data_IF_671233242328
#
_entry.id   IF_671233242328
#
_cell.length_a   1.000
_cell.length_b   1.000
_cell.length_c   1.000
_cell.angle_alpha   90.00
_cell.angle_beta   90.00
_cell.angle_gamma   90.00
#
_symmetry.space_group_name_H-M   'P 1'
#
loop_
_entity.id
_entity.type
_entity.pdbx_description
1 polymer ?
#
# COMPACT_ATOMS: atom_id res chain seq x y z
N UNK A 1 9.81 -12.24 13.84
CA UNK A 1 10.72 -12.07 12.94
C UNK A 1 11.38 -12.63 12.09
N UNK A 2 12.12 -11.83 11.00
CA UNK A 2 12.60 -12.29 10.08
C UNK A 2 14.04 -12.01 9.90
N UNK A 3 15.29 -12.56 9.58
CA UNK A 3 16.99 -12.80 9.63
C UNK A 3 16.76 -12.84 7.74
N UNK A 4 17.89 -12.08 7.63
CA UNK A 4 18.96 -12.36 6.35
C UNK A 4 19.26 -14.10 6.15
N UNK A 5 18.57 -14.15 5.13
CA UNK A 5 18.91 -15.64 4.49
C UNK A 5 19.36 -15.86 2.72
N UNK A 6 20.21 -16.22 2.80
CA UNK A 6 20.40 -17.05 0.98
C UNK A 6 19.65 -16.87 0.08
N UNK A 7 18.10 -17.46 0.95
CA UNK A 7 17.17 -17.90 -0.22
C UNK A 7 16.13 -16.31 -0.39
N UNK A 8 15.87 -16.08 0.94
CA UNK A 8 15.80 -14.26 0.65
C UNK A 8 16.26 -13.70 -0.25
N UNK A 9 17.60 -13.38 0.18
CA UNK A 9 18.58 -12.82 -1.03
C UNK A 9 18.55 -13.15 -2.51
N UNK A 10 18.41 -14.14 -2.44
CA UNK A 10 18.26 -14.75 -4.34
C UNK A 10 16.85 -14.40 -4.74
N UNK A 11 15.49 -14.24 -3.68
CA UNK A 11 14.38 -13.90 -4.45
C UNK A 11 14.24 -12.28 -4.63
N UNK A 12 15.22 -11.83 -3.61
CA UNK A 12 15.09 -10.23 -3.82
C UNK A 12 15.77 -10.03 -4.67
N UNK A 13 16.76 -11.03 -5.52
CA UNK A 13 17.75 -10.69 -6.68
C UNK A 13 19.32 -9.91 -6.66
N UNK A 14 19.59 -10.70 -5.06
CA UNK A 14 20.49 -9.58 -4.16
C UNK A 14 21.72 -11.03 -3.63
N UNK A 15 23.20 -10.26 -4.03
CA UNK A 15 23.76 -11.05 -2.68
C UNK A 15 23.17 -11.02 -1.20
N UNK A 16 23.77 -12.12 -0.84
CA UNK A 16 23.70 -12.00 1.13
C UNK A 16 24.22 -11.13 1.54
N UNK A 17 24.51 -10.50 1.50
CA UNK A 17 25.53 -9.17 1.99
C UNK A 17 25.04 -7.60 1.27
N UNK A 18 24.68 -7.61 0.62
CA UNK A 18 23.83 -6.52 -0.03
C UNK A 18 22.20 -6.73 0.81
N UNK A 19 21.49 -7.90 0.57
CA UNK A 19 20.44 -7.63 1.69
C UNK A 19 20.46 -7.79 2.43
N UNK A 20 21.80 -8.46 3.60
CA UNK A 20 21.66 -7.92 4.95
C UNK A 20 21.77 -6.31 5.43
N UNK A 21 22.75 -5.62 4.36
CA UNK A 21 22.68 -3.87 4.20
C UNK A 21 21.18 -3.30 3.93
N UNK A 22 20.62 -4.09 3.00
CA UNK A 22 19.12 -3.82 2.69
C UNK A 22 18.05 -3.84 4.08
N UNK A 23 18.14 -4.92 4.54
CA UNK A 23 17.52 -5.39 5.72
C UNK A 23 17.46 -4.89 6.97
N UNK A 24 19.04 -4.28 7.16
CA UNK A 24 19.18 -3.88 8.50
C UNK A 24 18.90 -2.13 8.51
N UNK A 25 19.46 -1.05 7.26
CA UNK A 25 18.83 0.29 6.40
C UNK A 25 17.47 -0.09 6.64
N UNK A 26 16.70 -1.10 6.27
CA UNK A 26 14.93 -1.25 6.95
C UNK A 26 14.58 -1.00 8.24
N UNK A 27 15.28 -1.94 8.70
CA UNK A 27 14.76 -2.31 10.28
C UNK A 27 15.62 -1.31 11.49
N UNK A 28 17.19 -0.75 11.30
CA UNK A 28 17.90 -0.07 12.00
C UNK A 28 17.69 1.25 11.77
N UNK A 29 16.67 1.64 12.32
CA UNK A 29 16.10 3.39 11.69
C UNK A 29 16.00 3.98 13.38
N UNK A 30 15.83 5.36 13.29
CA UNK A 30 15.98 5.88 14.51
C UNK A 30 14.03 6.27 14.53
N UNK A 31 13.40 4.80 15.32
CA UNK A 31 11.81 4.76 14.78
C UNK A 31 10.97 6.04 15.82
N UNK A 32 12.29 6.63 17.00
CA UNK A 32 11.01 7.81 17.65
C UNK A 32 11.47 8.99 16.64
N UNK A 33 12.34 8.94 16.12
CA UNK A 33 12.07 10.13 14.71
C UNK A 33 10.97 10.22 13.69
N UNK A 34 11.55 8.69 13.23
CA UNK A 34 10.20 7.84 12.36
C UNK A 34 8.57 8.50 12.49
N UNK A 35 8.72 7.88 13.77
CA UNK A 35 6.94 7.73 14.53
C UNK A 35 6.68 9.26 14.33
N UNK A 36 7.52 10.48 15.10
CA UNK A 36 6.88 12.04 15.48
C UNK A 36 6.81 12.37 13.71
N UNK A 37 7.37 12.19 12.18
CA UNK A 37 6.83 12.01 11.32
C UNK A 37 6.12 11.34 10.73
N UNK A 38 5.86 10.62 10.79
CA UNK A 38 4.30 9.81 10.45
C UNK A 38 3.41 10.37 11.08
N UNK A 39 3.39 10.54 12.68
CA UNK A 39 2.24 11.51 13.44
C UNK A 39 1.70 12.66 13.09
N UNK A 40 3.11 13.47 12.29
CA UNK A 40 2.70 14.57 11.64
C UNK A 40 2.24 14.37 10.62
N UNK A 41 2.30 13.61 9.46
CA UNK A 41 1.89 13.11 8.51
C UNK A 41 0.22 12.61 8.69
N UNK A 42 0.45 11.94 9.40
CA UNK A 42 -0.97 11.55 10.15
C UNK A 42 -2.19 12.40 9.97
N UNK A 43 -1.85 13.57 10.72
CA UNK A 43 -3.05 14.84 11.07
C UNK A 43 -3.27 15.05 9.95
N UNK A 44 -2.66 15.28 8.40
CA UNK A 44 -3.08 15.96 7.30
C UNK A 44 -4.27 14.89 7.16
N UNK A 45 -4.63 13.87 7.00
CA UNK A 45 -5.10 12.61 6.71
C UNK A 45 -6.45 12.43 6.91
N UNK A 46 -6.16 12.54 8.74
CA UNK A 46 -6.95 12.11 9.82
C UNK A 46 -8.04 13.50 9.55
N UNK A 47 -7.65 14.61 9.35
CA UNK A 47 -8.47 15.67 9.48
C UNK A 47 -8.71 16.59 7.61
N UNK A 48 -8.44 15.41 7.16
CA UNK A 48 -9.23 15.39 5.47
C UNK A 48 -10.45 14.25 5.62
N UNK A 49 -11.23 14.22 3.97
CA UNK A 49 -12.38 13.84 4.02
C UNK A 49 -11.88 12.91 2.59
N UNK A 50 -11.25 13.42 1.48
CA UNK A 50 -11.27 13.26 0.32
C UNK A 50 -9.89 13.23 -0.04
N UNK A 51 -9.31 11.63 -0.25
CA UNK A 51 -7.86 11.35 -0.54
C UNK A 51 -8.00 11.19 -2.32
N UNK A 52 -7.23 11.62 -3.06
CA UNK A 52 -7.40 11.43 -4.67
C UNK A 52 -5.66 10.93 -5.13
N UNK A 53 -5.41 10.44 -5.65
CA UNK A 53 -4.18 9.68 -6.26
C UNK A 53 -3.91 9.77 -7.76
N UNK A 54 -3.27 9.91 -8.14
CA UNK A 54 -3.07 10.83 -9.81
C UNK A 54 -1.41 10.09 -9.60
N UNK A 55 -1.65 9.26 -10.92
CA UNK A 55 -0.38 9.48 -12.28
C UNK A 55 -0.97 9.28 -13.55
N UNK A 56 0.01 8.85 -14.61
CA UNK A 56 -0.36 8.51 -15.90
C UNK A 56 -1.21 7.31 -16.05
N UNK A 57 -1.39 6.95 -15.35
CA UNK A 57 -1.93 5.38 -15.60
C UNK A 57 -3.16 5.48 -14.31
N UNK A 58 -3.22 6.42 -13.25
CA UNK A 58 -4.16 6.17 -11.79
C UNK A 58 -4.47 7.91 -11.97
N UNK A 59 -6.41 7.37 -11.84
CA UNK A 59 -6.63 8.32 -11.00
C UNK A 59 -7.82 7.64 -10.35
N UNK A 60 -7.42 7.85 -9.43
CA UNK A 60 -9.05 7.10 -7.99
C UNK A 60 -8.89 8.39 -6.96
N UNK A 61 -10.20 7.98 -6.43
CA UNK A 61 -11.16 8.92 -5.65
C UNK A 61 -11.26 8.31 -4.50
N UNK A 62 -11.07 8.18 -3.83
CA UNK A 62 -10.86 7.42 -1.87
C UNK A 62 -11.58 8.74 -0.52
N UNK A 63 -12.53 7.99 -0.42
CA UNK A 63 -13.03 8.86 1.40
C UNK A 63 -12.52 8.17 2.49
N UNK A 64 -12.14 8.79 3.04
CA UNK A 64 -11.88 8.79 4.62
C UNK A 64 -12.32 9.30 5.63
N UNK A 65 -13.55 9.90 5.68
CA UNK A 65 -14.69 10.71 6.61
C UNK A 65 -15.23 9.74 7.08
N UNK A 66 -14.88 10.42 8.50
CA UNK A 66 -15.19 9.36 9.71
C UNK A 66 -14.29 8.11 9.57
N UNK A 67 -13.18 8.34 9.55
CA UNK A 67 -11.68 7.07 9.45
C UNK A 67 -10.66 7.80 10.02
N UNK A 68 -9.94 6.77 10.57
CA UNK A 68 -8.83 7.09 11.54
C UNK A 68 -7.55 6.40 10.77
N UNK A 69 -6.03 7.20 10.68
CA UNK A 69 -5.12 6.54 10.59
C UNK A 69 -4.29 5.64 11.50
N UNK A 70 -3.75 4.89 10.89
CA UNK A 70 -2.54 4.42 12.43
C UNK A 70 -1.52 4.49 11.52
N UNK A 71 -0.31 4.77 12.67
CA UNK A 71 1.47 4.62 12.04
C UNK A 71 1.75 3.09 12.48
N UNK A 72 2.27 2.68 11.58
CA UNK A 72 3.46 1.51 11.75
C UNK A 72 4.29 1.80 12.27
N UNK A 73 5.22 2.36 13.56
CA UNK A 73 6.39 3.24 13.71
C UNK A 73 7.12 2.28 14.43
N UNK A 74 7.42 1.18 14.37
CA UNK A 74 8.35 0.31 14.94
C UNK A 74 7.81 -0.46 16.49
N UNK A 75 6.35 -0.89 16.25
CA UNK A 75 5.93 -1.57 17.47
C UNK A 75 5.32 -2.98 17.14
N UNK A 76 4.92 -3.13 16.01
CA UNK A 76 3.53 -4.46 15.76
C UNK A 76 5.30 -4.80 14.34
N UNK A 77 5.46 -4.61 13.25
CA UNK A 77 6.31 -5.19 12.53
C UNK A 77 7.69 -4.30 12.58
N UNK A 78 8.76 -5.45 12.01
CA UNK A 78 9.70 -5.23 11.66
C UNK A 78 10.44 -5.90 10.35
N UNK A 79 10.86 -4.42 9.51
CA UNK A 79 10.59 -3.17 9.77
C UNK A 79 9.28 -2.75 9.65
N UNK A 80 8.87 -1.32 9.90
CA UNK A 80 7.57 -0.69 10.05
C UNK A 80 7.97 0.44 9.17
N UNK A 81 7.09 0.95 8.97
CA UNK A 81 7.66 2.62 8.37
C UNK A 81 6.01 2.44 7.14
N UNK A 82 4.92 2.57 7.50
CA UNK A 82 3.60 2.93 6.79
C UNK A 82 3.02 3.68 7.34
N UNK A 83 2.06 4.12 6.98
CA UNK A 83 0.72 5.01 7.26
C UNK A 83 -0.45 4.58 6.28
N UNK A 84 -0.96 3.76 7.20
CA UNK A 84 -2.50 3.09 6.89
C UNK A 84 -3.99 3.76 6.96
N UNK A 85 -4.70 3.22 6.21
CA UNK A 85 -6.23 3.90 6.33
C UNK A 85 -7.24 2.52 5.89
N UNK A 86 -8.43 2.71 6.56
CA UNK A 86 -9.29 1.38 5.72
C UNK A 86 -10.10 3.08 5.08
N UNK A 87 -10.40 3.02 3.85
CA UNK A 87 -11.54 3.92 2.93
C UNK A 87 -12.55 3.74 3.27
N UNK A 88 -13.89 4.37 3.15
CA UNK A 88 -15.48 4.38 3.30
C UNK A 88 -15.63 2.92 2.30
N UNK A 89 -16.50 1.95 2.98
CA UNK A 89 -16.77 0.62 1.60
C UNK A 89 -18.10 1.21 0.68
N UNK A 90 -18.06 2.02 1.12
CA UNK A 90 -19.44 3.24 0.21
C UNK A 90 -19.11 4.10 -0.99
N UNK A 91 -17.76 4.40 -1.08
CA UNK A 91 -16.86 5.80 -1.68
C UNK A 91 -15.48 4.95 -1.95
N UNK A 92 -15.47 5.25 -3.45
CA UNK A 92 -14.48 4.30 -4.06
C UNK A 92 -14.73 4.73 -5.39
N UNK A 93 -13.98 5.69 -6.65
CA UNK A 93 -14.24 6.06 -7.79
C UNK A 93 -12.69 6.34 -8.52
N UNK A 94 -12.91 5.86 -9.58
CA UNK A 94 -11.40 5.93 -10.92
C UNK A 94 -11.46 4.67 -10.96
N UNK A 95 -10.13 4.60 -11.22
CA UNK A 95 -8.97 3.50 -11.70
C UNK A 95 -7.60 3.62 -11.13
N UNK A 96 -7.11 2.22 -11.15
CA UNK A 96 -5.19 2.52 -10.40
C UNK A 96 -5.09 1.23 -11.27
N UNK A 97 -3.73 1.17 -11.84
CA UNK A 97 -2.47 0.39 -12.03
C UNK A 97 -1.46 0.38 -11.48
N UNK A 98 -1.12 -0.71 -10.74
CA UNK A 98 -0.49 -0.96 -9.94
C UNK A 98 1.18 -1.04 -10.82
N UNK A 99 2.21 -0.43 -10.07
CA UNK A 99 3.75 -1.07 -10.87
C UNK A 99 4.46 -1.97 -10.83
N UNK A 100 4.04 -3.00 -9.30
CA UNK A 100 4.89 -4.27 -9.50
C UNK A 100 3.76 -5.35 -9.16
N UNK A 101 4.42 -6.20 -9.44
CA UNK A 101 3.84 -7.97 -9.03
C UNK A 101 3.45 -8.52 -8.09
N UNK A 102 2.32 -8.47 -7.27
CA UNK A 102 2.06 -8.96 -6.26
C UNK A 102 1.93 -10.99 -6.28
N UNK A 103 2.21 -11.15 -5.48
CA UNK A 103 2.31 -12.73 -5.04
C UNK A 103 0.85 -12.98 -4.45
N UNK A 104 -0.06 -14.11 -5.08
CA UNK A 104 -0.86 -14.52 -4.39
C UNK A 104 -1.07 -15.66 -4.62
N UNK A 105 -1.55 -16.96 -3.18
CA UNK A 105 -1.11 -18.51 -3.74
C UNK A 105 0.12 -18.92 -4.30
N UNK A 106 0.90 -18.16 -4.07
CA UNK A 106 2.54 -18.31 -4.96
C UNK A 106 2.60 -17.98 -6.41
N UNK A 107 1.90 -17.20 -6.73
CA UNK A 107 1.65 -17.22 -8.36
C UNK A 107 1.63 -15.24 -8.26
N UNK A 108 2.98 -14.97 -9.32
CA UNK A 108 2.65 -13.36 -9.29
C UNK A 108 1.89 -13.09 -10.19
N UNK A 109 0.97 -12.16 -10.13
CA UNK A 109 -0.40 -11.11 -10.88
C UNK A 109 0.26 -10.00 -11.20
N UNK A 110 1.02 -9.81 -12.32
CA UNK A 110 1.42 -8.55 -13.14
C UNK A 110 0.30 -7.91 -13.94
N UNK A 111 0.45 -6.46 -14.30
CA UNK A 111 0.42 -5.13 -14.41
C UNK A 111 -1.05 -5.59 -13.93
N UNK A 112 -1.42 -5.42 -12.75
CA UNK A 112 -2.59 -5.56 -12.85
C UNK A 112 -3.46 -4.03 -12.43
N UNK A 113 -4.54 -3.55 -13.20
CA UNK A 113 -5.86 -2.84 -13.24
C UNK A 113 -6.92 -2.89 -12.57
N UNK A 114 -7.13 -1.85 -11.84
CA UNK A 114 -8.69 -1.95 -11.21
C UNK A 114 -9.32 -0.69 -11.61
N UNK A 115 -10.92 -0.57 -11.82
CA UNK A 115 -11.37 0.04 -12.01
C UNK A 115 -12.36 0.20 -10.58
N UNK A 116 -12.54 1.27 -10.29
CA UNK A 116 -13.87 1.15 -8.98
C UNK A 116 -15.04 1.96 -9.51
N UNK A 117 -15.70 1.85 -9.04
CA UNK A 117 -17.63 2.81 -9.08
C UNK A 117 -18.28 2.46 -7.59
N UNK A 118 -18.76 3.38 -7.21
CA UNK A 118 -19.71 3.37 -5.96
C UNK A 118 -18.95 2.36 -4.55
N UNK A 119 -17.82 2.61 -4.81
CA UNK A 119 -16.90 1.83 -3.29
C UNK A 119 -16.55 0.22 -3.82
N UNK A 120 -16.23 -0.08 -5.04
CA UNK A 120 -16.23 -1.04 -5.43
C UNK A 120 -16.09 -1.27 -6.71
N UNK A 121 -14.66 -2.32 -6.83
CA UNK A 121 -13.98 -3.09 -7.97
C UNK A 121 -15.06 -3.25 -9.27
N UNK A 122 -15.56 -2.26 -10.25
CA UNK A 122 -16.46 -2.91 -11.29
C UNK A 122 -15.82 -3.99 -12.36
N UNK A 123 -14.25 -3.61 -12.77
CA UNK A 123 -13.04 -4.09 -13.66
C UNK A 123 -12.04 -4.67 -12.84
N UNK A 124 -11.52 -5.44 -13.38
CA UNK A 124 -10.41 -6.05 -12.71
C UNK A 124 -9.47 -7.25 -13.81
N UNK A 125 -8.27 -6.36 -14.09
CA UNK A 125 -7.36 -7.05 -15.40
C UNK A 125 -6.53 -7.08 -14.80
N UNK A 126 -5.39 -7.91 -15.45
CA UNK A 126 -3.71 -8.35 -15.10
C UNK A 126 -3.16 -8.73 -16.45
N UNK A 127 -2.29 -8.19 -16.70
CA UNK A 127 -0.93 -9.05 -18.08
C UNK A 127 -0.89 -10.35 -17.77
N UNK A 128 -0.14 -10.73 -16.20
CA UNK A 128 -0.33 -12.11 -16.07
C UNK A 128 -1.54 -12.66 -15.18
N UNK A 129 -1.64 -14.05 -15.32
CA UNK A 129 -2.55 -14.37 -14.47
C UNK A 129 -3.74 -13.89 -13.57
N UNK A 130 -4.33 -13.43 -14.91
CA UNK A 130 -5.66 -12.40 -14.96
C UNK A 130 -6.70 -13.37 -13.85
N UNK A 131 -6.90 -14.52 -14.45
CA UNK A 131 -7.57 -15.97 -14.17
C UNK A 131 -7.60 -15.68 -12.65
N UNK A 132 -6.50 -15.84 -12.24
CA UNK A 132 -6.04 -15.34 -10.54
C UNK A 132 -6.79 -14.27 -9.95
N UNK A 133 -6.74 -13.33 -10.82
CA UNK A 133 -7.16 -11.85 -10.03
C UNK A 133 -8.90 -11.94 -9.87
N UNK A 134 -8.85 -12.19 -10.85
CA UNK A 134 -10.87 -13.00 -11.29
C UNK A 134 -11.07 -13.78 -10.13
N UNK A 135 -10.52 -14.73 -9.55
CA UNK A 135 -11.05 -15.84 -8.46
C UNK A 135 -11.03 -15.12 -7.51
N UNK A 136 -10.05 -13.98 -7.30
CA UNK A 136 -9.99 -13.69 -6.01
C UNK A 136 -10.81 -12.30 -5.46
N UNK A 137 -11.33 -11.37 -6.31
CA UNK A 137 -12.07 -10.11 -6.39
C UNK A 137 -13.62 -11.08 -6.15
N UNK A 138 -13.42 -12.17 -6.21
CA UNK A 138 -14.76 -13.17 -6.36
C UNK A 138 -15.12 -14.36 -5.24
N UNK A 139 -14.08 -13.97 -4.77
CA UNK A 139 -14.01 -14.69 -3.33
C UNK A 139 -15.51 -14.59 -2.35
N UNK A 140 -15.85 -13.68 -1.91
CA UNK A 140 -17.00 -12.64 -1.52
C UNK A 140 -17.09 -11.48 -1.50
N UNK A 141 -18.24 -11.24 -0.52
CA UNK A 141 -19.18 -9.85 -1.08
C UNK A 141 -18.24 -8.88 -0.97
N UNK A 142 -17.50 -8.92 -0.05
CA UNK A 142 -16.49 -7.56 0.45
C UNK A 142 -14.71 -7.87 -0.26
N UNK A 143 -14.64 -8.76 -0.97
CA UNK A 143 -13.03 -9.35 -2.00
C UNK A 143 -13.77 -7.74 -2.83
N UNK A 144 -14.36 -6.79 -2.91
CA UNK A 144 -14.42 -6.06 -4.12
C UNK A 144 -14.03 -4.72 -3.50
N UNK A 145 -14.39 -4.83 -2.30
CA UNK A 145 -14.25 -3.62 -1.40
C UNK A 145 -12.21 -3.08 -1.33
N UNK A 146 -11.79 -1.30 -0.95
CA UNK A 146 -10.92 -1.60 -0.64
C UNK A 146 -11.28 -1.68 1.09
N UNK A 147 -9.72 -3.05 1.60
CA UNK A 147 -9.75 -2.94 2.80
C UNK A 147 -8.85 -1.87 3.79
N UNK A 148 -7.84 -1.62 2.55
CA UNK A 148 -6.79 -0.86 3.57
C UNK A 148 -6.00 0.26 2.04
N UNK A 149 -5.95 1.78 2.36
CA UNK A 149 -4.99 2.41 1.60
C UNK A 149 -3.75 3.11 2.55
N UNK A 150 -3.03 2.53 2.14
CA UNK A 150 -1.51 3.11 2.76
C UNK A 150 -0.29 3.50 1.98
N UNK A 151 0.82 4.62 2.93
CA UNK A 151 1.52 5.05 2.06
C UNK A 151 3.14 4.52 2.29
N UNK A 152 3.71 3.92 1.90
CA UNK A 152 4.84 3.87 2.47
C UNK A 152 5.68 4.79 2.49
N UNK A 153 6.54 4.85 3.99
CA UNK A 153 7.16 6.00 4.55
C UNK A 153 8.76 5.36 4.83
N UNK A 154 8.85 4.21 5.12
CA UNK A 154 10.19 3.30 5.23
C UNK A 154 10.67 3.70 3.70
N UNK A 155 12.07 5.02 4.19
CA UNK A 155 13.03 5.35 3.07
C UNK A 155 14.31 4.48 3.34
N UNK A 156 14.57 3.37 4.41
CA UNK A 156 15.23 2.79 4.05
C UNK A 156 15.28 1.08 2.92
N UNK A 157 13.64 1.16 2.89
CA UNK A 157 13.14 0.11 1.77
C UNK A 157 13.01 0.68 0.69
N UNK A 158 13.91 0.68 -0.49
CA UNK A 158 14.21 1.79 -1.81
C UNK A 158 13.89 0.95 -2.82
N UNK A 159 14.03 -0.35 -2.77
CA UNK A 159 13.80 -1.38 -3.78
C UNK A 159 12.73 -2.65 -3.50
N UNK A 160 11.99 -3.08 -4.81
CA UNK A 160 10.96 -3.98 -5.01
C UNK A 160 11.89 -5.44 -4.50
N UNK A 161 11.65 -6.39 -3.78
CA UNK A 161 12.10 -7.81 -3.05
C UNK A 161 11.37 -8.38 -3.27
N UNK A 162 10.04 -8.80 -4.10
CA UNK A 162 9.52 -9.91 -3.54
C UNK A 162 9.02 -10.22 -2.45
N UNK A 163 8.75 -9.25 -2.00
CA UNK A 163 8.47 -9.65 -0.24
C UNK A 163 7.65 -8.65 0.45
N UNK A 164 6.71 -8.80 0.36
CA UNK A 164 5.81 -7.70 0.80
C UNK A 164 5.78 -7.11 1.64
N UNK A 165 6.04 -7.21 3.04
CA UNK A 165 6.50 -7.13 4.48
C UNK A 165 7.89 -5.86 3.97
N UNK A 166 8.32 -5.92 2.99
CA UNK A 166 9.22 -4.96 2.59
C UNK A 166 8.32 -3.29 2.04
N UNK A 167 8.01 -4.63 0.35
CA UNK A 167 7.87 -3.87 -0.30
C UNK A 167 6.41 -2.85 -0.16
N UNK A 168 5.58 -3.25 0.48
CA UNK A 168 4.21 -2.24 1.28
C UNK A 168 4.92 -1.15 1.63
N UNK A 169 6.34 -1.06 2.63
CA UNK A 169 6.57 0.04 3.36
C UNK A 169 7.30 1.11 2.33
N UNK A 170 7.97 0.46 1.02
CA UNK A 170 9.01 1.21 0.57
C UNK A 170 8.75 2.99 0.41
N UNK A 171 9.79 3.36 0.74
CA UNK A 171 9.43 5.16 0.98
C UNK A 171 9.27 5.26 -0.60
N UNK A 172 7.93 5.94 -0.55
CA UNK A 172 7.48 6.93 -1.77
C UNK A 172 6.67 6.42 -2.60
N UNK A 173 5.70 5.25 -2.06
CA UNK A 173 4.56 4.08 -2.50
C UNK A 173 3.59 4.63 -2.06
N UNK A 174 2.59 3.81 -2.76
CA UNK A 174 1.67 3.61 -1.90
C UNK A 174 1.13 2.02 -2.11
N UNK A 175 0.22 1.27 -1.53
CA UNK A 175 -0.11 0.21 -1.44
C UNK A 175 -1.73 0.06 -1.26
N UNK A 176 -3.05 -0.74 -2.10
CA UNK A 176 -4.19 -0.78 -1.21
C UNK A 176 -4.81 -1.96 -1.42
N UNK A 177 -4.79 -2.89 -0.28
CA UNK A 177 -5.58 -3.74 -0.21
C UNK A 177 -6.78 -3.92 -0.20
N UNK A 178 -7.31 -5.34 -1.15
CA UNK A 178 -8.45 -4.86 -1.46
C UNK A 178 -8.91 -6.27 -0.54
N UNK A 179 -10.27 -6.77 -0.34
CA UNK A 179 -10.77 -7.42 0.89
C UNK A 179 -10.96 -6.78 2.42
N UNK A 180 -10.64 -7.39 3.12
CA UNK A 180 -10.89 -7.03 4.78
C UNK A 180 -10.19 -5.80 4.93
N UNK A 181 -11.16 -4.76 5.68
CA UNK A 181 -10.52 -3.84 6.38
C UNK A 181 -9.93 -4.06 7.98
N UNK A 182 -8.90 -3.08 8.40
CA UNK A 182 -8.47 -3.16 9.52
C UNK A 182 -9.62 -2.37 10.17
N UNK A 183 -9.98 -3.67 11.32
CA UNK A 183 -10.76 -2.30 12.48
C UNK A 183 -10.33 -1.25 13.18
N UNK A 184 -9.58 -1.16 13.24
CA UNK A 184 -8.85 -0.18 14.37
C UNK A 184 -8.31 0.86 13.50
N UNK A 185 -9.08 1.05 11.87
CA UNK A 185 -8.79 2.20 11.28
C UNK A 185 -10.95 2.34 11.35
N UNK A 186 -11.18 1.80 11.49
CA UNK A 186 -12.74 2.01 11.64
C UNK A 186 -13.12 1.58 10.65
N UNK A 187 -12.53 0.60 9.58
CA UNK A 187 -13.04 -0.46 8.73
C UNK A 187 -13.83 -1.18 8.83
N UNK A 188 -14.93 -1.40 8.40
CA UNK A 188 -16.44 -2.51 8.22
C UNK A 188 -16.26 -3.76 7.14
N UNK A 189 -15.14 -3.37 6.42
CA UNK A 189 -15.43 -4.59 5.25
C UNK A 189 -14.81 -6.47 5.99
N UNK A 190 -15.95 -7.08 5.76
CA UNK A 190 -15.66 -8.24 6.19
C UNK A 190 -15.34 -9.41 5.69
N UNK A 191 -14.02 -9.84 4.55
CA UNK A 191 -13.77 -10.46 3.68
C UNK A 191 -12.69 -11.89 4.18
N UNK A 192 -12.40 -12.90 3.54
CA UNK A 192 -12.14 -14.21 3.95
C UNK A 192 -10.49 -13.78 3.00
N UNK A 193 -10.04 -12.69 2.44
CA UNK A 193 -8.83 -12.04 1.57
C UNK A 193 -8.52 -10.55 2.36
N UNK A 194 -7.08 -10.80 1.88
CA UNK A 194 -6.61 -8.70 2.62
C UNK A 194 -5.26 -9.16 1.72
N UNK A 195 -5.12 -8.34 0.67
CA UNK A 195 -4.37 -8.62 -0.09
C UNK A 195 -3.63 -7.12 -1.31
N UNK A 196 -2.37 -7.29 -0.42
CA UNK A 196 -1.80 -5.26 -0.86
C UNK A 196 -1.17 -6.14 -2.69
N UNK A 197 -0.95 -4.41 -3.03
CA UNK A 197 -1.03 -4.42 -4.34
C UNK A 197 -0.03 -2.91 -4.20
N UNK A 198 1.17 -3.26 -4.57
CA UNK A 198 2.18 -1.37 -4.28
C UNK A 198 1.88 -1.10 -5.84
N UNK A 199 1.81 0.19 -5.91
CA UNK A 199 1.72 1.40 -6.74
C UNK A 199 3.46 1.98 -6.44
N UNK A 200 4.53 2.58 -7.18
CA UNK A 200 5.27 3.24 -7.03
C UNK A 200 4.83 4.91 -7.72
N UNK A 201 4.85 6.02 -6.97
CA UNK A 201 4.52 6.90 -6.92
C UNK A 201 5.59 7.58 -7.19
N UNK A 202 6.93 7.44 -7.06
CA UNK A 202 8.39 8.19 -6.81
C UNK A 202 8.70 9.04 -8.77
N UNK A 203 8.00 8.68 -9.74
CA UNK A 203 8.40 9.86 -10.61
C UNK A 203 7.06 10.60 -10.96
N UNK A 204 6.33 10.18 -11.24
CA UNK A 204 4.85 11.14 -11.27
C UNK A 204 3.41 10.76 -10.82
N UNK A 205 3.97 10.66 -9.51
CA UNK A 205 2.53 10.22 -8.49
C UNK A 205 2.14 11.89 -7.63
N UNK A 206 1.12 11.79 -7.44
CA UNK A 206 0.57 12.82 -6.68
C UNK A 206 -0.65 12.31 -5.42
N UNK A 207 -0.43 12.61 -4.46
CA UNK A 207 -1.12 12.62 -3.17
C UNK A 207 -2.12 13.60 -3.42
N UNK A 208 -3.37 14.11 -3.21
CA UNK A 208 -3.97 15.16 -3.28
C UNK A 208 -5.13 14.88 -1.95
N UNK A 209 -5.29 15.49 -0.87
CA UNK A 209 -6.16 15.32 0.15
C UNK A 209 -7.26 16.70 0.32
N UNK A 210 -8.38 16.70 0.28
CA UNK A 210 -9.30 17.87 0.42
C UNK A 210 -8.90 18.76 -0.38
N UNK A 211 -8.11 18.60 -2.47
CA UNK A 211 -8.12 19.62 -3.40
C UNK A 211 -6.49 20.01 -3.17
N UNK A 212 -6.50 19.47 -1.96
CA UNK A 212 -4.54 20.05 -1.60
C UNK A 212 -3.76 19.20 -2.00
N UNK A 213 -2.76 19.80 -2.84
CA UNK A 213 -1.40 18.79 -2.72
C UNK A 213 -0.48 18.58 -1.90
N UNK A 214 -0.30 17.24 -1.38
CA UNK A 214 0.43 16.71 -0.13
C UNK A 214 1.72 16.16 -0.61
N UNK A 215 1.60 15.25 -1.76
CA UNK A 215 2.34 14.75 -1.56
C UNK A 215 3.02 14.54 -3.04
N UNK A 216 3.96 14.77 -3.79
CA UNK A 216 4.52 14.74 -5.33
C UNK A 216 5.57 13.79 -5.23
N UNK A 217 5.69 13.07 -6.94
CA UNK A 217 6.83 12.21 -7.16
C UNK A 217 7.34 11.49 -5.76
N UNK A 218 6.60 10.53 -4.95
CA UNK A 218 7.04 10.06 -3.76
C UNK A 218 7.24 11.09 -2.35
N UNK A 219 7.77 12.53 -2.84
CA UNK A 219 7.76 13.37 -2.23
C UNK A 219 7.00 14.39 -1.38
N UNK A 220 6.85 14.31 0.41
CA UNK A 220 6.12 15.50 0.82
C UNK A 220 6.37 16.81 0.59
N UNK A 221 5.43 17.44 0.59
CA UNK A 221 5.46 19.44 0.28
C UNK A 221 5.05 19.86 1.69
N UNK A 222 4.22 19.41 2.54
CA UNK A 222 3.88 20.14 3.68
C UNK A 222 4.55 18.72 4.71
#
# INVERSE_FOLDING_TARGET
TMFPTNAAAQDAGMSLEDYENFFYSATNRDWVAESKIMHEKKKIFDSGKIVRIKSPDTDIEMSLDGRFGVASDGKKNMPDGELYFAPLETYTKGYIKFTYPSRYGGRDVEGIRLEFKDGKVVKATAEKNEDMLTKVVETDADARLIGEFAIGMNWGVQKFTHNLLFDEKIGGTIHIAIGRAYKECGGKSESAIHWDIVKDMRQDGEIIVDGKLVQKNGKWLI
#
